data_IF_307632824870
#
_entry.id   IF_307632824870
#
_cell.length_a   1.000
_cell.length_b   1.000
_cell.length_c   1.000
_cell.angle_alpha   90.00
_cell.angle_beta   90.00
_cell.angle_gamma   90.00
#
_symmetry.space_group_name_H-M   'P 1'
#
loop_
_entity.id
_entity.type
_entity.pdbx_description
1 polymer ?
#
# COMPACT_ATOMS: atom_id res chain seq x y z
N UNK A 1 -0.48 44.11 -3.01
CA UNK A 1 0.43 43.04 -3.49
C UNK A 1 -0.66 41.75 -3.89
N UNK A 2 0.20 41.68 -5.01
CA UNK A 2 -1.07 40.70 -6.21
C UNK A 2 -0.84 39.20 -5.70
N UNK A 3 -1.77 38.33 -6.16
CA UNK A 3 -2.10 36.82 -6.35
C UNK A 3 -1.37 35.73 -5.66
N UNK A 4 -1.41 34.84 -5.38
CA UNK A 4 -1.26 33.33 -5.77
C UNK A 4 -2.41 32.56 -5.45
N UNK A 5 -2.98 32.80 -6.83
CA UNK A 5 -4.18 31.40 -6.83
C UNK A 5 -3.34 29.96 -6.80
N UNK A 6 -4.00 29.48 -5.50
CA UNK A 6 -3.29 27.87 -5.80
C UNK A 6 -4.66 26.92 -6.27
N UNK A 7 -4.00 26.80 -7.77
CA UNK A 7 -4.56 25.66 -8.72
C UNK A 7 -4.52 24.38 -8.25
N UNK A 8 -5.46 23.65 -8.22
CA UNK A 8 -5.27 21.95 -7.41
C UNK A 8 -4.81 21.49 -8.46
N UNK A 9 -3.13 20.84 -7.73
CA UNK A 9 -3.08 19.47 -8.44
C UNK A 9 -3.92 17.96 -8.29
N UNK A 10 -4.63 18.05 -9.59
CA UNK A 10 -4.68 16.61 -9.83
C UNK A 10 -3.75 15.95 -10.16
N UNK A 11 -2.94 15.81 -9.68
CA UNK A 11 -1.82 14.80 -9.56
C UNK A 11 -3.07 13.05 -9.60
N UNK A 12 -2.82 12.65 -10.21
CA UNK A 12 -2.57 10.82 -10.14
C UNK A 12 -1.13 10.50 -9.52
N UNK A 13 -1.31 10.50 -8.31
CA UNK A 13 -0.98 10.08 -7.05
C UNK A 13 -0.09 8.68 -7.58
N UNK A 14 0.69 8.47 -8.48
CA UNK A 14 1.66 7.05 -8.08
C UNK A 14 1.93 6.97 -5.70
N UNK A 15 1.04 6.58 -5.64
CA UNK A 15 0.71 6.61 -3.99
C UNK A 15 2.35 5.69 -3.91
N UNK A 16 3.33 6.25 -3.83
CA UNK A 16 4.85 6.42 -3.20
C UNK A 16 4.68 6.45 -1.35
N UNK A 17 4.37 5.20 -1.25
CA UNK A 17 4.55 5.08 0.70
C UNK A 17 5.83 5.46 1.15
N UNK A 18 6.17 6.54 1.50
CA UNK A 18 6.98 7.59 1.78
C UNK A 18 7.29 7.13 3.56
N UNK A 19 7.84 5.78 4.14
CA UNK A 19 7.78 5.58 5.52
C UNK A 19 9.43 6.65 5.53
N UNK A 20 9.38 7.51 6.72
CA UNK A 20 10.40 7.77 7.37
C UNK A 20 10.74 7.07 8.31
N UNK A 21 11.29 6.02 8.82
CA UNK A 21 11.49 5.22 10.03
C UNK A 21 12.87 4.91 9.49
N UNK A 22 13.46 4.80 11.07
CA UNK A 22 14.96 4.77 11.25
C UNK A 22 15.03 3.28 12.00
N UNK A 23 13.63 2.48 11.61
CA UNK A 23 13.67 1.18 13.17
C UNK A 23 13.16 0.28 11.99
N UNK A 24 13.85 -0.79 11.91
CA UNK A 24 13.25 -1.87 11.02
C UNK A 24 11.85 -2.69 11.40
N UNK A 25 12.14 -2.81 12.87
CA UNK A 25 10.53 -2.90 13.73
C UNK A 25 9.56 -2.41 13.25
N UNK A 26 9.56 -0.89 13.03
CA UNK A 26 8.52 -0.25 12.90
C UNK A 26 7.89 -0.50 11.22
N UNK A 27 8.93 -0.42 10.52
CA UNK A 27 8.38 -0.84 9.00
C UNK A 27 8.27 -2.20 8.94
N UNK A 28 8.71 -3.18 9.60
CA UNK A 28 8.12 -4.85 9.85
C UNK A 28 6.45 -4.21 10.03
N UNK A 29 6.65 -3.31 11.45
CA UNK A 29 4.70 -3.26 11.96
C UNK A 29 3.82 -2.90 10.78
N UNK A 30 4.05 -2.03 10.51
CA UNK A 30 3.61 -1.39 8.40
C UNK A 30 3.05 -2.39 7.75
N UNK A 31 4.42 -3.57 7.85
CA UNK A 31 4.34 -4.39 6.47
C UNK A 31 3.21 -5.32 6.79
N UNK A 32 3.22 -5.44 8.37
CA UNK A 32 2.08 -6.63 8.74
C UNK A 32 0.59 -5.80 8.75
N UNK A 33 0.60 -4.62 8.86
CA UNK A 33 -0.95 -3.94 9.01
C UNK A 33 -1.60 -3.93 7.53
N UNK A 34 -0.63 -3.63 6.48
CA UNK A 34 -0.77 -3.84 5.24
C UNK A 34 -1.29 -5.23 4.87
N UNK A 35 -0.65 -6.07 4.79
CA UNK A 35 -0.85 -7.30 5.06
C UNK A 35 -2.36 -8.09 5.49
N UNK A 36 -2.78 -7.22 7.25
CA UNK A 36 -4.10 -7.29 7.38
C UNK A 36 -5.29 -6.57 7.07
N UNK A 37 -4.80 -5.59 6.71
CA UNK A 37 -6.09 -4.65 5.67
C UNK A 37 -6.46 -5.68 4.13
N UNK A 38 -5.11 -6.00 3.27
CA UNK A 38 -5.77 -7.16 2.44
C UNK A 38 -5.86 -8.20 2.85
N UNK A 39 -6.20 -9.06 4.02
CA UNK A 39 -6.40 -10.18 4.46
C UNK A 39 -8.64 -9.41 4.72
N UNK A 40 -8.20 -8.59 5.11
CA UNK A 40 -9.35 -8.34 5.82
C UNK A 40 -10.69 -8.09 5.01
N UNK A 41 -10.33 -7.29 3.56
CA UNK A 41 -10.72 -6.91 2.39
C UNK A 41 -10.79 -8.13 1.61
N UNK A 42 -10.13 -9.27 1.49
CA UNK A 42 -10.02 -10.40 1.07
C UNK A 42 -11.23 -11.03 1.56
N UNK A 43 -11.61 -10.62 2.77
CA UNK A 43 -12.64 -11.98 3.56
C UNK A 43 -13.95 -11.14 3.49
N UNK A 44 -14.01 -10.03 2.95
CA UNK A 44 -15.13 -9.49 2.76
C UNK A 44 -15.77 -9.69 1.23
N UNK A 45 -14.43 -9.87 0.44
CA UNK A 45 -15.24 -10.22 -0.87
C UNK A 45 -15.57 -11.49 -1.17
N UNK A 46 -15.74 -12.68 -0.30
CA UNK A 46 -16.04 -13.62 -0.39
C UNK A 46 -17.42 -13.72 0.15
N UNK A 47 -18.00 -12.48 0.71
CA UNK A 47 -19.66 -11.91 0.59
C UNK A 47 -20.14 -10.89 0.16
N UNK A 48 -19.80 -10.48 -1.34
CA UNK A 48 -20.44 -9.98 -2.19
C UNK A 48 -20.72 -10.54 -3.55
N UNK A 49 -22.34 -10.60 -3.06
CA UNK A 49 -23.04 -11.20 -4.55
C UNK A 49 -22.98 -10.09 -5.33
N UNK A 50 -22.52 -10.86 -6.58
CA UNK A 50 -22.66 -10.37 -7.98
C UNK A 50 -24.04 -11.02 -8.51
N UNK A 51 -24.62 -9.67 -8.23
CA UNK A 51 -25.96 -9.84 -8.96
C UNK A 51 -26.50 -9.31 -10.38
N UNK A 52 -25.41 -7.98 -10.65
CA UNK A 52 -25.45 -6.68 -11.74
C UNK A 52 -23.82 -6.81 -11.92
N UNK A 53 -23.66 -5.63 -13.07
CA UNK A 53 -22.36 -4.68 -13.23
C UNK A 53 -21.70 -4.05 -12.30
N UNK A 54 -22.50 -3.87 -11.02
CA UNK A 54 -21.86 -2.67 -10.62
C UNK A 54 -21.11 -3.92 -9.29
N UNK A 55 -21.50 -4.92 -8.95
CA UNK A 55 -21.64 -6.12 -7.93
C UNK A 55 -19.63 -6.53 -8.65
N UNK A 56 -19.76 -6.63 -10.42
CA UNK A 56 -18.50 -6.79 -11.12
C UNK A 56 -17.32 -5.95 -10.37
N UNK A 57 -18.04 -4.74 -10.68
CA UNK A 57 -16.90 -3.08 -10.58
C UNK A 57 -16.21 -3.60 -9.04
N UNK A 58 -17.01 -3.68 -8.44
CA UNK A 58 -17.06 -3.27 -7.03
C UNK A 58 -15.53 -4.62 -6.71
N UNK A 59 -16.21 -5.89 -7.37
CA UNK A 59 -15.24 -6.86 -7.45
C UNK A 59 -13.73 -6.76 -7.46
N UNK A 60 -13.27 -5.41 -9.12
CA UNK A 60 -12.36 -5.65 -9.60
C UNK A 60 -11.82 -4.69 -8.69
N UNK A 61 -12.55 -3.57 -8.14
CA UNK A 61 -11.96 -2.11 -7.40
C UNK A 61 -11.18 -3.33 -5.93
N UNK A 62 -11.95 -3.88 -5.33
CA UNK A 62 -11.42 -4.36 -4.12
C UNK A 62 -10.57 -4.97 -4.76
N UNK A 63 -10.08 -6.12 -5.31
CA UNK A 63 -9.08 -7.00 -5.94
C UNK A 63 -7.83 -6.01 -6.45
N UNK A 64 -8.17 -4.79 -6.88
CA UNK A 64 -6.94 -4.23 -7.06
C UNK A 64 -6.17 -3.30 -6.04
N UNK A 65 -7.14 -2.91 -4.80
CA UNK A 65 -6.66 -2.37 -3.93
C UNK A 65 -6.24 -3.55 -2.91
N UNK A 66 -6.60 -4.67 -2.93
CA UNK A 66 -5.72 -6.42 -2.65
C UNK A 66 -4.15 -6.00 -2.86
N UNK A 67 -3.98 -5.64 -4.30
CA UNK A 67 -2.80 -6.47 -4.75
C UNK A 67 -1.92 -5.21 -4.46
N UNK A 68 -2.41 -3.91 -4.74
CA UNK A 68 -1.62 -2.68 -4.03
C UNK A 68 -1.43 -2.83 -2.64
N UNK A 69 -2.19 -3.39 -1.53
CA UNK A 69 -2.00 -3.71 -0.06
C UNK A 69 -0.54 -4.38 0.10
N UNK A 70 -0.96 -5.83 -0.49
CA UNK A 70 -0.09 -6.98 -1.00
C UNK A 70 1.31 -6.37 -1.02
N UNK A 71 1.59 -5.79 -2.59
CA UNK A 71 2.74 -4.79 -3.10
C UNK A 71 3.46 -4.14 -2.28
N UNK A 72 3.13 -3.61 -1.54
CA UNK A 72 3.31 -2.71 -0.39
C UNK A 72 3.88 -3.37 0.51
N UNK A 73 3.44 -4.33 1.36
CA UNK A 73 3.75 -5.22 2.39
C UNK A 73 5.35 -5.71 2.02
N UNK A 74 4.73 -6.64 0.66
CA UNK A 74 6.17 -7.06 0.46
C UNK A 74 7.19 -5.86 0.00
N UNK A 75 7.05 -4.71 -0.32
CA UNK A 75 8.05 -4.54 -0.07
C UNK A 75 9.05 -3.07 0.98
N UNK A 76 7.89 -3.47 1.70
CA UNK A 76 8.07 -2.81 3.32
C UNK A 76 9.04 -4.24 4.17
N UNK A 77 8.49 -5.11 3.97
CA UNK A 77 9.29 -6.58 4.49
C UNK A 77 10.63 -7.07 3.90
N UNK A 78 10.40 -6.44 2.78
CA UNK A 78 12.48 -6.36 1.80
C UNK A 78 12.27 -5.09 2.50
N UNK A 79 12.26 -3.89 2.22
CA UNK A 79 13.31 -2.75 3.36
C UNK A 79 13.26 -3.32 4.38
N UNK A 80 12.71 -3.68 5.16
CA UNK A 80 12.70 -3.96 6.58
C UNK A 80 14.19 -5.34 7.01
N UNK A 81 13.90 -5.80 6.03
CA UNK A 81 14.95 -7.10 6.07
C UNK A 81 16.85 -6.66 5.37
N UNK A 82 16.21 -5.51 4.58
CA UNK A 82 17.29 -4.99 3.96
C UNK A 82 18.17 -4.13 4.78
N UNK A 83 17.65 -3.20 5.74
CA UNK A 83 17.88 -2.93 7.35
C UNK A 83 18.81 -3.37 8.42
N UNK A 84 17.81 -5.05 7.99
CA UNK A 84 18.44 -5.77 9.49
C UNK A 84 19.76 -6.21 9.14
N UNK A 85 20.16 -6.43 7.40
CA UNK A 85 21.36 -7.23 6.74
C UNK A 85 22.75 -6.39 6.79
N UNK A 86 23.28 -6.62 7.39
CA UNK A 86 24.66 -6.33 7.87
C UNK A 86 25.44 -5.26 6.48
N UNK A 87 25.55 -4.75 6.68
CA UNK A 87 26.23 -3.58 5.65
C UNK A 87 27.41 -4.55 4.69
N UNK A 88 27.07 -4.99 3.56
CA UNK A 88 28.38 -5.56 2.50
C UNK A 88 29.08 -4.68 2.48
N UNK A 89 29.99 -4.96 2.93
CA UNK A 89 31.42 -4.13 2.89
C UNK A 89 31.61 -4.13 1.16
N UNK A 90 31.65 -3.20 0.31
CA UNK A 90 31.94 -3.08 -0.44
C UNK A 90 33.79 -3.29 -1.13
N UNK A 91 34.13 -4.20 -1.40
CA UNK A 91 35.68 -4.73 -1.08
C UNK A 91 36.18 -3.77 -2.54
#
# INVERSE_FOLDING_TARGET
>A
MQNADMVPLREEKNSVLRIRCSDARDVYAEAVSRAELARGLADSMCSIDVLNDDGVALLHNVTAAIDALIGDAMGLYRCAHDMQAKPKRIE
#
